data_IF_667998939652
#
_entry.id   IF_667998939652
#
_cell.length_a   1.000
_cell.length_b   1.000
_cell.length_c   1.000
_cell.angle_alpha   90.00
_cell.angle_beta   90.00
_cell.angle_gamma   90.00
#
_symmetry.space_group_name_H-M   'P 1'
#
loop_
_entity.id
_entity.type
_entity.pdbx_description
1 polymer ?
#
# COMPACT_ATOMS: atom_id res chain seq x y z
N UNK A 1 -15.48 48.43 55.17
CA UNK A 1 -15.13 49.45 53.70
C UNK A 1 -14.30 48.69 52.94
N UNK A 2 -14.34 48.35 51.67
CA UNK A 2 -13.48 47.56 50.88
C UNK A 2 -12.94 49.01 50.71
N UNK A 3 -11.68 49.03 50.45
CA UNK A 3 -10.59 49.92 49.43
C UNK A 3 -10.78 49.77 48.21
N UNK A 4 -11.32 51.39 47.68
CA UNK A 4 -11.36 51.12 46.05
C UNK A 4 -9.74 50.69 45.48
N UNK A 5 -8.85 50.30 45.68
CA UNK A 5 -7.54 49.67 45.38
C UNK A 5 -8.01 48.40 45.29
N UNK A 6 -8.96 47.79 46.16
CA UNK A 6 -8.65 46.32 46.32
C UNK A 6 -9.50 45.90 44.93
N UNK A 7 -10.93 46.61 45.02
CA UNK A 7 -11.57 46.72 43.72
C UNK A 7 -11.12 46.33 42.00
N UNK A 8 -10.02 47.52 41.80
CA UNK A 8 -9.40 48.11 40.89
C UNK A 8 -8.52 46.60 40.72
N UNK A 9 -7.97 46.18 41.57
CA UNK A 9 -6.91 45.13 41.27
C UNK A 9 -7.62 44.14 40.98
N UNK A 10 -8.69 43.66 41.80
CA UNK A 10 -9.49 42.65 41.23
C UNK A 10 -10.04 42.40 39.94
N UNK A 11 -10.79 43.78 39.80
CA UNK A 11 -11.28 43.98 38.31
C UNK A 11 -10.05 43.25 36.88
N UNK A 12 -9.24 44.05 37.22
CA UNK A 12 -7.93 44.34 36.31
C UNK A 12 -7.01 42.75 36.46
N UNK A 13 -7.42 42.10 36.89
CA UNK A 13 -7.04 40.45 37.36
C UNK A 13 -8.37 39.65 37.01
N UNK A 14 -9.39 40.20 36.89
CA UNK A 14 -10.70 39.33 36.59
C UNK A 14 -10.09 39.66 34.77
N UNK A 15 -10.35 41.11 33.94
CA UNK A 15 -10.39 41.08 32.81
C UNK A 15 -8.83 40.17 31.91
N UNK A 16 -7.82 40.51 32.59
CA UNK A 16 -6.93 39.54 32.43
C UNK A 16 -6.71 38.11 32.07
N UNK A 17 -7.79 37.86 33.70
CA UNK A 17 -8.31 36.00 33.06
C UNK A 17 -9.08 35.32 31.71
N UNK A 18 -9.76 36.91 31.69
CA UNK A 18 -11.08 37.26 30.57
C UNK A 18 -10.33 36.93 29.29
N UNK A 19 -9.36 37.90 29.02
CA UNK A 19 -8.49 38.34 27.77
C UNK A 19 -7.64 36.57 27.56
N UNK A 20 -7.19 36.01 28.72
CA UNK A 20 -5.88 35.26 28.52
C UNK A 20 -6.85 33.84 28.07
N UNK A 21 -8.51 33.76 28.52
CA UNK A 21 -9.45 32.38 28.41
C UNK A 21 -9.77 32.69 26.71
N UNK A 22 -10.25 34.25 26.65
CA UNK A 22 -10.60 34.31 25.05
C UNK A 22 -9.45 33.79 24.32
N UNK A 23 -8.51 34.47 24.25
CA UNK A 23 -7.06 34.48 23.39
C UNK A 23 -7.02 32.63 23.33
N UNK A 24 -6.98 31.92 24.56
CA UNK A 24 -6.75 30.93 24.06
C UNK A 24 -7.75 29.98 23.25
N UNK A 25 -8.86 30.51 23.36
CA UNK A 25 -10.25 29.95 22.56
C UNK A 25 -9.97 30.83 21.24
N UNK A 26 -9.46 31.73 20.66
CA UNK A 26 -9.60 32.36 19.34
C UNK A 26 -9.06 31.33 18.33
N UNK A 27 -8.82 30.89 17.46
CA UNK A 27 -8.15 30.20 16.55
C UNK A 27 -7.31 31.10 16.02
N UNK A 28 -7.02 32.31 16.24
CA UNK A 28 -6.45 33.04 15.29
C UNK A 28 -4.76 33.16 16.64
N UNK A 29 -5.38 33.13 17.64
CA UNK A 29 -3.90 33.03 19.05
C UNK A 29 -3.53 31.57 19.17
N UNK A 30 -4.46 30.69 18.45
CA UNK A 30 -4.00 29.37 19.20
C UNK A 30 -2.63 28.50 18.25
N UNK A 31 -2.46 29.28 17.26
CA UNK A 31 -1.96 28.78 15.72
C UNK A 31 -2.33 27.84 15.55
N UNK A 32 -1.85 26.56 14.83
CA UNK A 32 -2.96 25.69 14.04
C UNK A 32 -3.77 24.59 14.71
N UNK A 33 -4.42 24.46 15.14
CA UNK A 33 -5.45 23.15 15.27
C UNK A 33 -5.43 21.79 14.55
N UNK A 34 -4.87 20.86 15.12
CA UNK A 34 -4.37 19.55 14.43
C UNK A 34 -5.48 18.42 14.60
N UNK A 35 -6.19 18.02 14.33
CA UNK A 35 -7.13 16.73 15.03
C UNK A 35 -7.07 15.40 13.89
N UNK A 36 -7.31 14.42 14.32
CA UNK A 36 -7.80 13.13 13.12
C UNK A 36 -8.69 13.15 12.75
N UNK A 37 -9.23 12.93 11.91
CA UNK A 37 -10.48 12.46 11.15
C UNK A 37 -10.91 11.21 10.45
N UNK A 38 -11.93 11.15 10.08
CA UNK A 38 -12.19 9.64 9.18
C UNK A 38 -12.85 10.49 8.04
N UNK A 39 -12.12 9.83 6.85
CA UNK A 39 -12.74 10.21 5.55
C UNK A 39 -14.12 10.04 4.86
N UNK A 40 -14.91 10.71 5.04
CA UNK A 40 -16.13 10.25 4.40
C UNK A 40 -16.28 10.70 2.96
N UNK A 41 -16.07 11.36 1.86
CA UNK A 41 -15.60 12.03 1.02
C UNK A 41 -14.24 12.38 0.14
N UNK A 42 -14.29 12.18 -0.92
CA UNK A 42 -12.88 12.81 -1.97
C UNK A 42 -14.00 13.12 -2.65
N UNK A 43 -13.09 14.62 -2.96
CA UNK A 43 -13.76 15.48 -4.53
C UNK A 43 -12.91 15.47 -5.59
N UNK A 44 -13.03 15.66 -6.80
CA UNK A 44 -12.20 15.59 -7.76
C UNK A 44 -11.57 17.41 -7.92
N UNK A 45 -12.08 18.26 -6.73
CA UNK A 45 -11.28 19.31 -7.09
C UNK A 45 -10.42 19.18 -5.88
N UNK A 46 -9.22 18.59 -5.51
CA UNK A 46 -8.61 18.57 -4.02
C UNK A 46 -9.04 18.74 -2.73
N UNK A 47 -10.63 18.27 -2.73
CA UNK A 47 -10.68 18.56 -1.37
C UNK A 47 -10.95 17.08 -0.56
N UNK A 48 -10.91 17.00 0.45
CA UNK A 48 -11.88 15.70 1.32
C UNK A 48 -12.85 16.30 2.30
N UNK A 49 -13.56 15.21 2.74
CA UNK A 49 -14.62 15.52 3.41
C UNK A 49 -14.47 14.72 4.67
N UNK A 50 -14.07 15.20 6.19
CA UNK A 50 -13.10 13.79 7.15
C UNK A 50 -14.48 14.81 8.32
N UNK A 51 -15.25 13.80 8.78
CA UNK A 51 -16.14 14.28 9.99
C UNK A 51 -16.62 15.88 10.34
N UNK A 52 -17.44 15.93 8.70
CA UNK A 52 -18.38 16.91 8.39
C UNK A 52 -17.44 18.29 8.54
N UNK A 53 -16.00 17.90 8.13
CA UNK A 53 -15.63 19.12 7.86
C UNK A 53 -14.52 19.29 6.13
N UNK A 54 -14.78 20.06 5.50
CA UNK A 54 -14.10 20.20 4.08
C UNK A 54 -12.78 21.02 4.41
N UNK A 55 -11.31 19.97 3.94
CA UNK A 55 -10.24 20.53 4.47
C UNK A 55 -9.56 20.02 2.64
N UNK A 56 -8.67 21.16 2.51
CA UNK A 56 -7.60 20.82 0.93
C UNK A 56 -6.86 19.88 1.09
N UNK A 57 -6.79 19.19 0.37
CA UNK A 57 -5.03 18.61 0.34
C UNK A 57 -4.19 18.64 0.25
N UNK A 58 -2.79 18.43 1.12
CA UNK A 58 -1.41 18.53 0.50
C UNK A 58 -1.09 17.60 -0.71
N UNK A 59 -0.68 17.93 -1.49
CA UNK A 59 0.55 17.06 -2.96
C UNK A 59 0.36 15.90 -2.29
N UNK A 60 1.24 15.74 -0.66
CA UNK A 60 1.71 14.29 -0.20
C UNK A 60 0.59 13.07 0.08
N UNK A 61 -0.60 13.97 -0.10
CA UNK A 61 -1.89 13.12 -0.03
C UNK A 61 -2.71 12.73 -1.01
N UNK A 62 -1.80 12.31 -2.26
CA UNK A 62 -2.43 12.09 -3.48
C UNK A 62 -3.66 10.94 -3.80
N UNK A 63 -3.52 10.06 -2.62
CA UNK A 63 -4.02 8.79 -2.48
C UNK A 63 -5.28 8.61 -1.74
N UNK A 64 -6.07 10.15 -1.22
CA UNK A 64 -6.83 9.98 -0.64
C UNK A 64 -7.80 8.46 -0.55
N UNK A 65 -8.54 7.69 0.27
CA UNK A 65 -9.45 7.00 0.02
C UNK A 65 -10.41 7.39 0.94
N UNK A 66 -12.10 7.18 0.64
CA UNK A 66 -13.06 7.16 2.12
C UNK A 66 -12.66 6.02 3.20
N UNK A 67 -12.83 6.41 4.34
CA UNK A 67 -11.84 5.63 5.24
C UNK A 67 -10.94 5.88 5.71
N UNK A 68 -9.95 6.64 5.31
CA UNK A 68 -9.05 7.04 5.99
C UNK A 68 -8.83 7.96 6.97
N UNK A 69 -7.86 7.18 7.74
CA UNK A 69 -7.62 8.63 9.40
C UNK A 69 -6.74 9.80 9.14
N UNK A 70 -7.62 10.93 8.70
CA UNK A 70 -6.58 11.71 8.06
C UNK A 70 -5.83 12.57 9.39
N UNK A 71 -4.62 13.11 8.83
CA UNK A 71 -4.69 14.42 10.22
C UNK A 71 -4.47 15.65 9.65
N UNK A 72 -5.60 16.05 9.92
CA UNK A 72 -6.59 17.55 9.86
C UNK A 72 -5.62 19.02 10.47
N UNK A 73 -5.37 19.98 10.18
CA UNK A 73 -4.89 21.54 10.28
C UNK A 73 -5.90 22.07 9.90
N UNK A 74 -5.98 22.96 11.23
CA UNK A 74 -6.62 24.61 10.89
C UNK A 74 -5.83 25.73 10.74
N UNK A 75 -5.85 26.88 10.07
CA UNK A 75 -4.84 27.92 9.80
C UNK A 75 -6.16 28.58 10.96
N UNK A 76 -5.17 29.96 11.41
CA UNK A 76 -6.06 30.98 12.30
C UNK A 76 -7.06 31.38 11.37
N UNK A 77 -7.20 31.63 10.34
CA UNK A 77 -8.25 32.67 9.31
C UNK A 77 -8.94 31.08 9.10
N UNK A 78 -9.00 29.72 10.07
CA UNK A 78 -10.44 28.87 9.72
C UNK A 78 -10.75 28.08 9.02
N UNK A 79 -9.61 28.42 7.61
CA UNK A 79 -9.48 26.52 6.76
C UNK A 79 -8.48 25.98 7.31
N UNK A 80 -9.32 24.76 6.69
CA UNK A 80 -8.53 23.30 7.00
C UNK A 80 -7.89 22.67 5.76
N UNK A 81 -6.53 22.14 6.06
CA UNK A 81 -5.59 21.84 4.95
C UNK A 81 -5.53 19.70 5.44
N UNK A 82 -5.25 19.48 4.98
CA UNK A 82 -5.57 17.65 5.11
C UNK A 82 -3.74 17.00 4.63
N UNK A 83 -3.12 17.29 5.99
CA UNK A 83 -1.33 16.51 5.62
C UNK A 83 -1.04 15.62 4.84
N UNK A 84 -2.13 14.35 5.66
CA UNK A 84 -1.92 12.86 5.16
C UNK A 84 -2.96 12.22 5.79
N UNK A 85 -2.64 10.95 5.83
CA UNK A 85 -3.25 9.94 6.30
C UNK A 85 -2.36 8.86 7.31
N UNK A 86 -3.31 8.40 8.68
CA UNK A 86 -2.04 7.54 9.24
C UNK A 86 -1.46 6.17 8.08
N UNK A 87 -0.86 6.05 8.41
CA UNK A 87 0.08 4.48 7.78
C UNK A 87 -0.83 3.53 7.81
N UNK A 88 -1.51 2.49 7.22
CA UNK A 88 -2.23 1.30 7.91
C UNK A 88 -1.09 0.47 8.29
N UNK A 89 -1.31 -0.62 8.91
CA UNK A 89 -0.46 -1.49 8.97
C UNK A 89 0.41 -2.09 7.79
N UNK A 90 -0.02 -2.32 6.69
CA UNK A 90 -0.03 -2.76 5.35
C UNK A 90 1.12 -1.82 4.86
N UNK A 91 1.64 -0.62 5.37
CA UNK A 91 2.33 0.49 4.52
C UNK A 91 3.72 0.56 5.12
N UNK A 92 3.48 0.00 6.64
CA UNK A 92 4.48 -0.02 7.65
C UNK A 92 5.79 -1.03 7.66
N UNK A 93 5.62 -1.55 6.21
CA UNK A 93 7.34 -2.71 6.33
C UNK A 93 6.38 -3.61 5.08
N UNK A 94 7.04 -5.11 4.90
CA UNK A 94 6.87 -6.16 4.10
C UNK A 94 5.70 -6.95 4.66
N UNK A 95 4.67 -7.21 4.28
CA UNK A 95 3.88 -8.31 4.59
C UNK A 95 4.51 -9.63 4.10
N UNK A 96 4.20 -10.79 4.93
CA UNK A 96 4.08 -11.89 4.54
C UNK A 96 3.09 -12.65 3.57
N UNK A 97 2.89 -13.27 2.81
CA UNK A 97 1.95 -14.13 2.74
C UNK A 97 2.44 -15.63 1.71
N UNK A 98 1.38 -16.43 1.44
CA UNK A 98 2.10 -18.09 1.21
C UNK A 98 1.20 -17.56 -0.26
N UNK A 99 2.00 -17.88 -1.31
CA UNK A 99 1.54 -17.85 -2.76
C UNK A 99 0.97 -19.59 -3.21
N UNK A 100 -0.02 -19.34 -3.46
CA UNK A 100 -0.70 -20.46 -4.48
C UNK A 100 -0.26 -20.88 -5.98
N UNK A 101 0.15 -22.66 -5.78
CA UNK A 101 0.55 -22.51 -6.97
C UNK A 101 0.10 -23.48 -7.85
N UNK A 102 -0.88 -23.80 -8.79
CA UNK A 102 -1.34 -24.23 -9.97
C UNK A 102 -0.52 -24.97 -11.26
N UNK A 103 -1.35 -25.54 -11.51
CA UNK A 103 -0.64 -26.56 -12.88
C UNK A 103 0.75 -27.18 -12.78
N UNK A 104 1.23 -27.11 -11.45
CA UNK A 104 1.93 -28.21 -11.58
C UNK A 104 2.35 -29.55 -11.04
N UNK A 105 1.01 -30.06 -11.18
CA UNK A 105 0.71 -31.58 -11.19
C UNK A 105 0.98 -32.24 -9.52
N UNK A 106 1.65 -33.38 -9.80
CA UNK A 106 2.05 -33.98 -8.37
C UNK A 106 3.32 -32.76 -7.80
N UNK A 107 3.70 -32.21 -7.99
CA UNK A 107 5.03 -31.30 -7.39
C UNK A 107 4.66 -31.15 -5.66
N UNK A 108 5.24 -31.21 -5.28
CA UNK A 108 5.12 -31.00 -3.68
C UNK A 108 6.39 -29.65 -3.27
N UNK A 109 6.40 -28.76 -2.13
CA UNK A 109 6.88 -27.61 -2.10
C UNK A 109 7.42 -27.79 -0.86
N UNK A 110 9.03 -27.85 -0.40
CA UNK A 110 9.27 -27.42 0.49
C UNK A 110 9.23 -26.06 1.06
N UNK A 111 9.10 -24.87 0.67
CA UNK A 111 8.93 -23.57 0.81
C UNK A 111 8.43 -22.50 -0.20
N UNK A 112 7.19 -22.10 0.18
CA UNK A 112 6.31 -21.09 -0.52
C UNK A 112 5.87 -19.70 -0.02
N UNK A 113 7.14 -18.88 0.31
CA UNK A 113 6.62 -17.94 1.03
C UNK A 113 6.98 -16.69 -0.03
N UNK A 114 6.27 -15.87 0.04
CA UNK A 114 5.95 -13.88 -0.48
C UNK A 114 6.22 -13.37 0.43
N UNK A 115 6.89 -11.90 0.07
CA UNK A 115 6.96 -10.64 0.94
C UNK A 115 5.91 -9.63 -0.23
N UNK A 116 5.05 -8.49 0.67
CA UNK A 116 5.01 -7.28 -0.44
C UNK A 116 4.78 -6.64 0.38
N UNK A 117 5.12 -5.25 -0.52
CA UNK A 117 4.55 -4.22 0.68
C UNK A 117 3.45 -3.27 -0.39
N UNK A 118 2.38 -2.13 0.22
CA UNK A 118 2.07 -1.46 -0.82
C UNK A 118 2.06 -0.19 -0.32
N UNK A 119 2.27 0.51 -1.59
CA UNK A 119 1.94 2.19 -1.34
C UNK A 119 1.10 2.67 -2.51
N UNK A 120 -0.20 3.14 -1.84
CA UNK A 120 -1.47 2.81 -2.53
C UNK A 120 -2.04 2.25 -3.49
N UNK A 121 -1.82 2.23 -4.93
CA UNK A 121 -2.39 1.25 -5.82
C UNK A 121 -0.73 0.29 -6.44
N UNK A 122 0.15 0.83 -5.81
CA UNK A 122 1.53 -0.03 -6.19
C UNK A 122 2.16 -0.58 -5.37
N UNK A 123 2.05 -1.91 -5.81
CA UNK A 123 2.21 -3.21 -4.85
C UNK A 123 3.64 -4.31 -5.49
N UNK A 124 4.48 -3.58 -4.75
CA UNK A 124 6.06 -4.64 -4.78
C UNK A 124 5.87 -5.92 -4.38
N UNK A 125 6.48 -7.02 -4.44
CA UNK A 125 6.90 -7.80 -4.05
C UNK A 125 7.26 -8.90 -4.87
N UNK A 126 7.91 -9.86 -3.76
CA UNK A 126 9.07 -10.90 -4.04
C UNK A 126 8.20 -12.26 -3.42
N UNK A 127 8.67 -13.58 -4.21
CA UNK A 127 8.52 -15.13 -3.84
C UNK A 127 9.57 -15.60 -3.89
N UNK A 128 9.42 -16.76 -3.17
CA UNK A 128 10.52 -17.63 -3.63
C UNK A 128 9.22 -18.56 -2.71
N UNK A 129 9.78 -19.73 -4.24
CA UNK A 129 9.16 -21.13 -3.94
C UNK A 129 10.40 -22.27 -4.63
N UNK A 130 10.32 -23.09 -3.00
CA UNK A 130 11.09 -24.57 -3.30
C UNK A 130 10.47 -25.69 -3.47
N UNK A 131 11.03 -26.32 -4.52
CA UNK A 131 10.34 -27.92 -4.85
C UNK A 131 10.99 -28.83 -4.16
N UNK A 132 10.00 -29.90 -3.12
CA UNK A 132 10.74 -30.97 -2.88
C UNK A 132 10.78 -31.86 -3.09
N UNK A 133 9.45 -32.40 -4.26
CA UNK A 133 9.17 -33.17 -5.14
C UNK A 133 9.11 -32.96 -6.54
N UNK A 134 9.56 -33.77 -7.33
CA UNK A 134 9.20 -33.29 -8.80
C UNK A 134 7.36 -33.30 -9.38
N UNK A 135 7.33 -31.87 -10.29
CA UNK A 135 6.38 -32.46 -10.79
C UNK A 135 5.74 -33.22 -11.74
N UNK A 136 4.49 -33.51 -12.47
CA UNK A 136 4.17 -34.39 -13.68
C UNK A 136 3.22 -33.91 -14.73
N UNK A 137 2.73 -32.00 -14.05
CA UNK A 137 1.64 -32.07 -15.05
C UNK A 137 2.51 -30.94 -15.91
N UNK A 138 1.56 -31.21 -17.30
CA UNK A 138 1.98 -30.68 -18.54
C UNK A 138 1.23 -28.99 -18.94
N UNK A 139 0.35 -28.32 -17.44
CA UNK A 139 -0.13 -27.27 -17.96
C UNK A 139 0.60 -26.30 -16.80
N UNK A 140 1.14 -25.17 -17.44
CA UNK A 140 1.61 -23.88 -17.23
C UNK A 140 1.70 -23.86 -15.63
N UNK A 141 2.34 -23.63 -14.96
CA UNK A 141 2.54 -23.17 -13.50
C UNK A 141 2.25 -21.59 -13.64
N UNK A 142 1.38 -22.05 -12.84
CA UNK A 142 0.55 -19.86 -12.17
C UNK A 142 0.73 -19.86 -10.90
N UNK A 143 0.98 -18.72 -10.48
CA UNK A 143 0.95 -18.27 -9.02
C UNK A 143 0.49 -17.12 -8.68
N UNK A 144 -0.15 -17.45 -7.41
CA UNK A 144 -1.03 -16.67 -7.12
C UNK A 144 -0.04 -14.95 -6.41
N UNK A 145 -0.99 -13.77 -6.79
CA UNK A 145 -0.29 -12.37 -6.26
C UNK A 145 -0.76 -12.25 -4.89
N UNK A 146 0.15 -11.11 -4.39
CA UNK A 146 -0.82 -11.02 -2.97
C UNK A 146 -2.35 -10.08 -3.18
N UNK A 147 -2.71 -9.53 -4.52
CA UNK A 147 -3.26 -8.76 -4.45
C UNK A 147 -4.09 -9.08 -6.26
N UNK A 148 -5.27 -8.75 -6.64
CA UNK A 148 -5.87 -8.35 -7.95
C UNK A 148 -4.68 -7.58 -8.68
N UNK A 149 -3.91 -7.77 -9.93
CA UNK A 149 -3.77 -6.99 -10.52
C UNK A 149 -4.41 -5.94 -11.78
N UNK A 150 -4.43 -4.89 -11.77
CA UNK A 150 -5.06 -4.39 -12.75
C UNK A 150 -3.79 -4.70 -14.35
N UNK A 151 -4.45 -5.58 -15.08
CA UNK A 151 -3.75 -5.99 -16.17
C UNK A 151 -4.95 -5.32 -17.86
N UNK A 152 -5.69 -4.18 -17.12
CA UNK A 152 -6.73 -3.65 -18.25
C UNK A 152 -6.03 -2.94 -19.11
N UNK A 153 -4.57 -2.56 -19.19
CA UNK A 153 -3.94 -1.92 -20.57
C UNK A 153 -2.98 -2.40 -21.21
N UNK A 154 -1.58 -3.10 -20.46
CA UNK A 154 -0.79 -3.43 -21.08
C UNK A 154 -0.68 -4.97 -20.34
N UNK A 155 0.21 -6.51 -20.74
CA UNK A 155 0.68 -7.34 -20.37
C UNK A 155 1.56 -6.73 -19.48
N UNK A 156 1.80 -7.49 -18.41
CA UNK A 156 2.64 -7.03 -17.50
C UNK A 156 4.03 -8.41 -17.19
N UNK A 157 4.78 -8.01 -17.30
CA UNK A 157 5.93 -8.86 -16.60
C UNK A 157 7.11 -8.67 -15.68
N UNK A 158 7.36 -9.98 -14.74
CA UNK A 158 8.19 -9.85 -13.92
C UNK A 158 9.06 -10.72 -13.82
N UNK A 159 10.41 -9.89 -13.17
CA UNK A 159 11.59 -10.96 -13.25
C UNK A 159 11.33 -12.31 -12.32
N UNK A 160 12.08 -13.38 -13.12
CA UNK A 160 11.99 -14.94 -12.61
C UNK A 160 13.40 -15.16 -12.52
N UNK A 161 14.26 -15.39 -11.53
CA UNK A 161 15.25 -16.53 -11.41
C UNK A 161 14.85 -18.10 -10.72
N UNK A 162 15.81 -19.05 -11.38
CA UNK A 162 15.77 -19.99 -11.25
C UNK A 162 16.97 -20.70 -10.24
N UNK A 163 17.57 -21.76 -9.78
CA UNK A 163 18.18 -22.11 -9.30
C UNK A 163 19.18 -22.48 -10.51
N UNK A 164 20.19 -22.72 -10.67
CA UNK A 164 21.46 -23.13 -11.73
C UNK A 164 21.62 -21.85 -12.85
N UNK A 165 21.46 -20.95 -12.07
CA UNK A 165 21.77 -19.40 -12.85
C UNK A 165 20.72 -19.29 -13.78
N UNK A 166 19.79 -19.58 -14.39
CA UNK A 166 19.15 -19.68 -15.30
C UNK A 166 17.91 -18.73 -14.31
N UNK A 167 17.06 -17.25 -16.16
CA UNK A 167 16.85 -16.72 -15.70
C UNK A 167 15.66 -16.36 -16.93
N UNK A 168 14.40 -15.68 -16.05
CA UNK A 168 12.95 -15.93 -17.23
C UNK A 168 12.36 -14.88 -16.12
N UNK A 169 11.18 -15.03 -16.98
CA UNK A 169 9.85 -14.04 -16.63
C UNK A 169 8.76 -14.93 -16.27
N UNK A 170 7.79 -13.89 -15.08
CA UNK A 170 6.29 -14.71 -15.16
C UNK A 170 5.45 -13.44 -15.92
N UNK A 171 4.36 -13.94 -16.26
CA UNK A 171 3.25 -12.38 -17.46
C UNK A 171 2.33 -13.03 -16.55
N UNK A 172 1.50 -11.22 -16.52
CA UNK A 172 0.45 -11.17 -16.19
C UNK A 172 -0.50 -11.11 -17.71
N UNK A 173 -0.90 -11.17 -18.35
CA UNK A 173 -2.24 -10.95 -19.36
C UNK A 173 -2.29 -9.92 -19.21
N UNK A 174 -2.68 -9.08 -20.31
CA UNK A 174 -3.94 -8.00 -20.45
C UNK A 174 -5.68 -8.70 -20.51
N UNK A 175 -6.51 -7.74 -19.93
CA UNK A 175 -7.70 -8.09 -19.56
C UNK A 175 -7.90 -9.38 -18.57
N UNK A 176 -6.83 -10.09 -17.96
CA UNK A 176 -7.37 -11.14 -16.98
C UNK A 176 -7.11 -10.38 -15.55
N UNK A 177 -8.11 -9.86 -14.95
CA UNK A 177 -7.45 -8.73 -13.48
C UNK A 177 -8.11 -9.95 -12.73
N UNK A 178 -7.29 -10.46 -12.35
CA UNK A 178 -6.66 -11.52 -11.49
C UNK A 178 -5.88 -10.99 -10.72
N UNK A 179 -5.82 -12.07 -9.53
CA UNK A 179 -4.45 -12.39 -8.87
C UNK A 179 -3.24 -13.20 -8.72
N UNK A 180 -4.13 -14.31 -10.42
CA UNK A 180 -2.98 -14.98 -10.25
C UNK A 180 -2.00 -14.52 -11.42
N UNK A 181 -0.44 -15.03 -11.50
CA UNK A 181 0.38 -15.14 -12.64
C UNK A 181 -0.27 -16.26 -14.29
N UNK A 182 -0.54 -15.52 -15.47
CA UNK A 182 -0.97 -16.72 -16.19
C UNK A 182 -0.09 -17.36 -16.39
N UNK A 183 0.74 -17.25 -16.82
CA UNK A 183 2.13 -17.47 -16.85
C UNK A 183 3.62 -17.26 -15.81
N UNK A 184 4.61 -18.95 -16.10
CA UNK A 184 6.01 -18.63 -15.54
C UNK A 184 7.23 -18.98 -16.62
N UNK A 185 8.21 -18.24 -17.43
CA UNK A 185 8.99 -18.75 -18.07
C UNK A 185 10.34 -18.85 -17.74
N UNK A 186 10.80 -19.82 -18.23
CA UNK A 186 11.91 -20.00 -18.15
C UNK A 186 12.90 -19.88 -19.58
N UNK A 187 14.45 -19.43 -19.48
CA UNK A 187 14.96 -19.53 -20.78
C UNK A 187 15.98 -20.77 -20.66
N UNK A 188 15.89 -21.35 -21.70
CA UNK A 188 16.11 -22.72 -21.93
C UNK A 188 17.66 -22.47 -22.39
N UNK A 189 18.59 -23.63 -21.56
CA UNK A 189 20.16 -23.69 -21.40
C UNK A 189 20.51 -24.65 -23.04
N UNK A 190 19.61 -25.14 -23.44
CA UNK A 190 19.65 -26.24 -24.39
C UNK A 190 20.70 -25.73 -25.82
N UNK A 191 21.18 -24.79 -25.91
CA UNK A 191 21.64 -23.78 -27.05
C UNK A 191 20.95 -22.83 -27.85
N UNK A 192 19.12 -22.97 -27.54
CA UNK A 192 18.81 -22.06 -28.81
C UNK A 192 18.40 -21.00 -28.19
N UNK A 193 18.34 -20.64 -26.93
CA UNK A 193 17.97 -19.79 -25.89
C UNK A 193 16.31 -19.13 -26.17
N UNK A 194 15.80 -20.18 -26.11
CA UNK A 194 14.39 -20.15 -26.35
C UNK A 194 13.59 -20.29 -25.18
N UNK A 195 12.86 -19.31 -24.46
CA UNK A 195 12.29 -19.25 -23.49
C UNK A 195 10.90 -20.12 -23.77
N UNK A 196 10.70 -21.11 -22.92
CA UNK A 196 9.84 -21.70 -22.50
C UNK A 196 9.02 -21.85 -21.53
N UNK A 197 7.63 -21.98 -21.77
CA UNK A 197 6.57 -22.35 -20.55
C UNK A 197 7.35 -23.00 -19.37
N UNK A 198 6.85 -22.89 -18.02
CA UNK A 198 7.65 -23.87 -16.66
C UNK A 198 6.18 -24.59 -16.54
N UNK A 199 5.98 -25.84 -16.70
CA UNK A 199 5.30 -26.79 -16.44
C UNK A 199 5.67 -27.54 -15.34
N UNK A 200 4.53 -28.59 -14.91
CA UNK A 200 5.12 -29.47 -13.71
C UNK A 200 6.32 -30.57 -13.75
N UNK A 201 6.24 -30.64 -15.30
CA UNK A 201 7.85 -31.67 -15.50
C UNK A 201 8.68 -30.98 -15.37
N UNK A 202 8.69 -29.95 -15.55
CA UNK A 202 10.36 -28.84 -15.72
C UNK A 202 10.35 -28.43 -13.92
N UNK A 203 9.52 -29.07 -12.73
CA UNK A 203 10.05 -28.45 -11.68
C UNK A 203 10.43 -29.86 -11.17
N UNK A 204 12.08 -29.69 -11.02
CA UNK A 204 12.65 -31.11 -10.62
C UNK A 204 12.58 -30.49 -8.66
N UNK A 205 12.72 -31.65 -8.17
CA UNK A 205 13.14 -31.90 -6.96
C UNK A 205 14.56 -30.44 -6.05
N UNK A 206 14.64 -29.85 -5.51
CA UNK A 206 15.62 -28.94 -5.11
C UNK A 206 15.99 -27.47 -5.68
N UNK A 207 14.58 -27.17 -7.21
CA UNK A 207 14.51 -26.43 -7.52
C UNK A 207 13.64 -25.43 -6.85
N UNK A 208 14.84 -24.12 -6.63
CA UNK A 208 14.33 -22.98 -6.42
C UNK A 208 14.11 -21.82 -7.44
N UNK A 209 12.77 -21.87 -7.63
CA UNK A 209 12.44 -20.47 -7.78
C UNK A 209 12.06 -19.00 -7.56
N UNK A 210 12.71 -17.29 -7.38
CA UNK A 210 12.21 -16.55 -7.16
C UNK A 210 11.94 -15.47 -7.86
N UNK A 211 10.45 -15.05 -7.75
CA UNK A 211 10.16 -13.68 -8.64
C UNK A 211 10.13 -12.73 -7.94
N UNK A 212 9.82 -11.61 -9.19
CA UNK A 212 10.01 -10.38 -8.13
C UNK A 212 9.35 -9.29 -9.20
N UNK A 213 8.67 -8.27 -8.72
CA UNK A 213 8.38 -6.56 -9.55
C UNK A 213 7.56 -6.23 -8.34
N UNK A 214 6.97 -5.07 -9.20
CA UNK A 214 5.60 -4.18 -9.00
C UNK A 214 4.90 -4.03 -9.94
N UNK A 215 3.20 -3.70 -9.40
CA UNK A 215 2.40 -3.84 -10.57
C UNK A 215 1.18 -2.36 -9.95
N UNK A 216 0.35 -2.35 -10.62
CA UNK A 216 -0.88 -1.56 -9.57
C UNK A 216 -1.78 -2.43 -10.07
N UNK A 217 -2.19 -2.29 -8.34
CA UNK A 217 -3.70 -2.70 -7.94
C UNK A 217 -4.86 -2.38 -8.65
N UNK A 218 -5.63 -3.24 -9.08
CA UNK A 218 -7.00 -2.96 -9.97
C UNK A 218 -7.97 -2.49 -9.22
#
# INVERSE_FOLDING_TARGET
>A
VTSSHSVHRDLAWALKQQAKRTGEQAPSVRGSDWRLATVTAVNANGTIVADGVTARRMEAYHNATVGDVAVLDQSSSGNWIAHGRLAAAAELGPLPYTPAVTGGGSVTWTARVGQYMKIGKLVTFGVRLAVNAAGSGTANVQIDMPSVVDASVIDQTFTARFTENRTGYAIKFQGTNSATLDRLRMQDQTGTNQVVNVTGADLTAGRIIGIQGSYFEA
#
